data_IF_489071726497
#
_entry.id   IF_489071726497
#
_cell.length_a   1.000
_cell.length_b   1.000
_cell.length_c   1.000
_cell.angle_alpha   90.00
_cell.angle_beta   90.00
_cell.angle_gamma   90.00
#
_symmetry.space_group_name_H-M   'P 1'
#
loop_
_entity.id
_entity.type
_entity.pdbx_description
1 polymer ?
#
# COMPACT_ATOMS: atom_id res chain seq x y z
N UNK A 1 20.21 -2.42 -17.22
CA UNK A 1 19.11 -2.33 -16.66
C UNK A 1 19.22 -3.36 -15.42
N UNK A 2 19.36 -4.42 -15.40
CA UNK A 2 19.53 -5.52 -13.77
C UNK A 2 20.52 -4.89 -12.87
N UNK A 3 21.78 -4.92 -13.81
CA UNK A 3 23.45 -4.47 -12.81
C UNK A 3 23.19 -3.38 -11.76
N UNK A 4 22.30 -2.23 -12.84
CA UNK A 4 22.05 -1.16 -11.88
C UNK A 4 20.96 -0.76 -11.02
N UNK A 5 19.75 -1.57 -11.44
CA UNK A 5 18.58 -2.27 -10.37
C UNK A 5 18.82 -2.70 -9.20
N UNK A 6 20.33 -3.91 -8.92
CA UNK A 6 20.62 -4.31 -8.30
C UNK A 6 21.23 -3.28 -7.14
N UNK A 7 22.59 -2.87 -7.95
CA UNK A 7 23.60 -1.56 -7.49
C UNK A 7 22.46 -0.68 -6.47
N UNK A 8 21.52 -0.35 -6.96
CA UNK A 8 20.30 0.70 -6.48
C UNK A 8 19.92 0.12 -5.22
N UNK A 9 19.57 -1.15 -5.45
CA UNK A 9 18.90 -1.82 -4.21
C UNK A 9 20.06 -2.19 -3.04
N UNK A 10 21.39 -2.89 -3.14
CA UNK A 10 22.18 -2.70 -2.57
C UNK A 10 22.53 -0.95 -1.50
N UNK A 11 22.80 -0.07 -2.53
CA UNK A 11 22.79 1.06 -1.81
C UNK A 11 22.09 1.12 -1.09
N UNK A 12 20.77 1.02 -1.40
CA UNK A 12 19.50 1.58 -0.73
C UNK A 12 19.51 1.16 0.74
N UNK A 13 19.75 -0.50 0.82
CA UNK A 13 19.85 -1.30 1.41
C UNK A 13 21.37 -0.85 2.87
N UNK A 14 22.60 -0.47 2.38
CA UNK A 14 23.08 -0.14 3.08
C UNK A 14 23.23 1.12 3.88
N UNK A 15 22.49 1.91 2.83
CA UNK A 15 22.74 3.11 3.67
C UNK A 15 20.75 3.18 4.48
N UNK A 16 20.33 2.63 4.75
CA UNK A 16 18.82 1.91 5.55
C UNK A 16 17.82 3.20 4.73
N UNK A 17 17.86 3.32 3.42
CA UNK A 17 17.41 4.43 2.95
C UNK A 17 15.92 3.54 2.45
N UNK A 18 14.81 4.09 2.39
CA UNK A 18 13.47 3.77 1.64
C UNK A 18 13.22 4.55 0.79
N UNK A 19 12.62 4.20 -0.45
CA UNK A 19 11.78 5.04 -1.19
C UNK A 19 10.38 4.89 -1.05
N UNK A 20 9.10 5.31 -2.19
CA UNK A 20 8.19 5.41 -1.69
C UNK A 20 7.46 4.14 -2.15
N UNK A 21 7.81 3.36 -3.12
CA UNK A 21 7.59 2.12 -3.37
C UNK A 21 8.16 0.94 -2.36
N UNK A 22 8.79 1.35 -1.36
CA UNK A 22 9.12 0.24 -0.43
C UNK A 22 8.43 0.47 0.61
N UNK A 23 8.07 1.78 0.84
CA UNK A 23 7.17 2.17 2.02
C UNK A 23 5.92 1.64 1.96
N UNK A 24 5.49 1.49 0.72
CA UNK A 24 4.16 1.37 0.42
C UNK A 24 4.26 -0.32 0.07
N UNK A 25 5.33 -1.15 -0.36
CA UNK A 25 5.07 -2.46 -0.08
C UNK A 25 5.48 -2.89 1.15
N UNK A 26 6.52 -2.56 2.18
CA UNK A 26 6.48 -2.95 3.39
C UNK A 26 5.09 -2.85 3.85
N UNK A 27 4.74 -1.75 3.85
CA UNK A 27 3.04 -1.25 4.79
C UNK A 27 1.86 -2.50 4.22
N UNK A 28 2.10 -2.75 2.80
CA UNK A 28 1.13 -3.67 2.33
C UNK A 28 1.41 -5.36 2.94
N UNK A 29 2.64 -5.33 2.77
CA UNK A 29 3.17 -6.86 3.51
C UNK A 29 2.71 -7.27 4.83
N UNK A 30 2.91 -5.95 5.43
CA UNK A 30 2.57 -6.10 7.48
C UNK A 30 0.69 -6.17 7.84
N UNK A 31 -0.03 -5.53 6.82
CA UNK A 31 -1.30 -5.57 6.36
C UNK A 31 -1.73 -7.09 5.99
N UNK A 32 -1.12 -8.12 5.24
CA UNK A 32 -1.55 -8.76 4.79
C UNK A 32 -1.17 -10.27 6.48
N UNK A 33 0.17 -10.03 6.36
CA UNK A 33 0.75 -11.09 7.09
C UNK A 33 -0.04 -10.86 8.42
N UNK A 34 0.54 -9.77 9.19
CA UNK A 34 0.17 -9.45 10.77
C UNK A 34 -1.51 -8.78 10.88
N UNK A 35 -2.43 -9.58 10.55
CA UNK A 35 -3.87 -9.72 11.16
C UNK A 35 -3.97 -8.89 12.39
N UNK A 36 -2.95 -9.10 13.41
CA UNK A 36 -3.11 -7.97 14.94
C UNK A 36 -3.07 -6.75 14.49
N UNK A 37 -1.65 -6.50 13.80
CA UNK A 37 -1.40 -4.52 13.22
C UNK A 37 -2.51 -4.59 12.29
N UNK A 38 -2.78 -5.23 11.64
CA UNK A 38 -3.76 -4.83 10.30
C UNK A 38 -5.31 -4.12 11.61
N UNK A 39 -6.31 -5.22 12.53
CA UNK A 39 -6.95 -5.15 13.37
C UNK A 39 -7.02 -3.83 13.88
N UNK A 40 -5.69 -3.46 14.78
CA UNK A 40 -5.30 -2.29 15.32
C UNK A 40 -5.02 -1.37 15.08
N UNK A 41 -4.81 -1.34 13.42
CA UNK A 41 -5.08 0.12 12.86
C UNK A 41 -6.61 0.56 12.57
N UNK A 42 -7.00 -0.61 11.59
CA UNK A 42 -8.59 -0.66 11.56
C UNK A 42 -9.70 0.19 12.91
N UNK A 43 -9.45 -0.37 14.14
CA UNK A 43 -9.52 -0.04 14.90
C UNK A 43 -9.86 1.76 15.33
N UNK A 44 -9.35 2.31 14.61
CA UNK A 44 -9.01 3.34 14.87
C UNK A 44 -9.60 4.50 13.72
N UNK A 45 -10.50 3.57 12.88
CA UNK A 45 -11.22 4.03 11.86
C UNK A 45 -12.19 3.08 11.37
N UNK A 46 -13.57 3.57 12.22
CA UNK A 46 -14.62 2.79 11.59
C UNK A 46 -15.06 2.99 9.94
N UNK A 47 -14.60 4.04 8.80
CA UNK A 47 -14.66 3.97 7.53
C UNK A 47 -13.64 5.15 7.01
N UNK A 48 -12.75 4.31 6.15
CA UNK A 48 -12.45 5.01 4.60
C UNK A 48 -12.93 5.46 3.68
N UNK A 49 -12.74 7.21 3.51
CA UNK A 49 -12.98 7.30 2.23
C UNK A 49 -11.47 7.05 1.30
N UNK A 50 -11.74 6.39 -0.14
CA UNK A 50 -10.96 6.41 -1.43
C UNK A 50 -11.79 6.93 -2.59
N UNK A 51 -10.48 8.09 -2.33
CA UNK A 51 -10.86 9.17 -3.64
C UNK A 51 -9.71 8.34 -4.88
N UNK A 52 -9.81 8.99 -6.58
CA UNK A 52 -9.37 8.92 -7.32
C UNK A 52 -9.07 7.14 -7.53
N UNK A 53 -10.35 6.30 -7.13
CA UNK A 53 -9.90 4.68 -6.83
C UNK A 53 -9.37 4.15 -8.56
N UNK A 54 -9.34 4.94 -9.62
CA UNK A 54 -9.13 4.55 -11.02
C UNK A 54 -7.89 4.29 -11.05
N UNK A 55 -6.82 4.94 -10.32
CA UNK A 55 -5.38 5.39 -10.43
C UNK A 55 -4.52 4.31 -8.93
N UNK A 56 -5.63 3.83 -8.48
CA UNK A 56 -5.11 2.94 -7.56
C UNK A 56 -4.39 1.65 -8.32
N UNK A 57 -3.22 1.57 -7.74
CA UNK A 57 -2.12 -0.14 -8.12
C UNK A 57 -2.41 -1.03 -7.32
N UNK A 58 -2.19 -2.16 -7.83
CA UNK A 58 -2.29 -3.37 -7.31
C UNK A 58 -2.16 -3.52 -5.94
N UNK A 59 -0.97 -2.49 -5.93
CA UNK A 59 -0.21 -2.80 -4.25
C UNK A 59 -0.94 -2.03 -2.99
N UNK A 60 -1.01 -0.77 -3.42
CA UNK A 60 -2.24 0.42 -3.41
C UNK A 60 -3.73 -1.30 -2.90
N UNK A 61 -4.25 -1.44 -3.75
CA UNK A 61 -5.23 -2.50 -3.61
C UNK A 61 -5.18 -3.30 -2.50
N UNK A 62 -3.72 -4.08 -2.61
CA UNK A 62 -3.52 -5.27 -1.14
C UNK A 62 -4.02 -4.51 0.42
N UNK A 63 -3.36 -2.94 0.42
CA UNK A 63 -3.58 -2.74 1.40
C UNK A 63 -5.23 -2.70 2.25
N UNK A 64 -5.98 -1.81 0.95
CA UNK A 64 -7.21 -1.81 1.20
C UNK A 64 -8.04 -3.15 0.73
N UNK A 65 -7.49 -4.01 0.27
CA UNK A 65 -8.12 -5.27 0.80
C UNK A 65 -7.83 -6.12 2.28
N UNK A 66 -7.03 -5.55 3.01
CA UNK A 66 -6.66 -6.20 4.56
C UNK A 66 -7.44 -5.18 4.76
N UNK A 67 -7.86 -4.80 5.01
CA UNK A 67 -8.51 -3.58 6.26
C UNK A 67 -10.21 -3.78 5.86
N UNK A 68 -11.01 -3.95 4.76
CA UNK A 68 -11.86 -4.21 4.04
C UNK A 68 -12.85 -4.76 5.12
N UNK A 69 -12.43 -5.86 5.99
CA UNK A 69 -13.10 -7.30 6.75
C UNK A 69 -13.10 -5.95 7.90
N UNK A 70 -12.44 -5.31 8.72
CA UNK A 70 -12.66 -4.65 9.81
C UNK A 70 -12.60 -3.29 9.65
N UNK A 71 -13.22 -2.62 8.58
CA UNK A 71 -13.56 -1.31 8.53
C UNK A 71 -14.63 -0.77 7.40
N UNK A 72 -15.43 -0.19 7.06
CA UNK A 72 -16.32 0.15 5.92
C UNK A 72 -15.38 1.18 4.73
N UNK A 73 -14.92 0.66 3.17
CA UNK A 73 -14.34 1.52 2.35
C UNK A 73 -15.77 2.03 1.56
N UNK A 74 -15.45 3.04 1.09
CA UNK A 74 -16.14 4.27 0.16
C UNK A 74 -15.60 4.78 -0.80
N UNK A 75 -15.25 4.25 -1.77
CA UNK A 75 -14.53 4.03 -2.71
C UNK A 75 -15.01 5.00 -3.93
N UNK A 76 -14.32 6.22 -4.59
CA UNK A 76 -14.81 7.30 -5.62
C UNK A 76 -13.99 7.18 -6.54
N UNK A 77 -14.22 6.83 -7.99
CA UNK A 77 -13.01 6.99 -9.27
C UNK A 77 -14.01 6.96 -10.58
N UNK A 78 -13.54 7.34 -11.61
CA UNK A 78 -13.80 7.82 -12.86
C UNK A 78 -13.14 6.53 -14.06
N UNK A 79 -13.58 5.91 -14.56
CA UNK A 79 -12.90 4.57 -15.87
C UNK A 79 -12.25 5.66 -16.85
N UNK A 80 -13.11 6.59 -17.21
CA UNK A 80 -12.61 7.97 -18.22
C UNK A 80 -11.55 8.45 -17.78
N UNK A 81 -11.05 8.51 -16.70
CA UNK A 81 -9.89 9.70 -16.07
C UNK A 81 -8.68 8.47 -15.78
N UNK A 82 -8.24 7.17 -16.32
CA UNK A 82 -7.20 6.73 -15.60
C UNK A 82 -6.71 7.57 -16.33
N UNK A 83 -5.39 7.75 -15.82
CA UNK A 83 -4.17 8.44 -16.91
C UNK A 83 -2.92 7.18 -16.79
#
# INVERSE_FOLDING_TARGET
MLKIFAAYKQRKAAGGYLDFDDILHRFAQVMREDQEICRRIAKNYSHVLVDEMQDTNPLQWLILEALAPSLNLFCVGDDAQSI
#
